data_IF_540630613192
#
_entry.id   IF_540630613192
#
_cell.length_a   1.000
_cell.length_b   1.000
_cell.length_c   1.000
_cell.angle_alpha   90.00
_cell.angle_beta   90.00
_cell.angle_gamma   90.00
#
_symmetry.space_group_name_H-M   'P 1'
#
loop_
_entity.id
_entity.type
_entity.pdbx_description
1 polymer ?
#
# COMPACT_ATOMS: atom_id res chain seq x y z
N UNK A 1 -10.29 -9.98 -15.88
CA UNK A 1 -9.97 -9.40 -14.45
C UNK A 1 -9.14 -7.72 -15.04
N UNK A 2 -8.80 -7.29 -15.71
CA UNK A 2 -8.43 -6.25 -16.09
C UNK A 2 -9.54 -4.87 -15.42
N UNK A 3 -10.48 -5.54 -16.10
CA UNK A 3 -12.05 -4.53 -15.80
C UNK A 3 -12.15 -4.60 -14.26
N UNK A 4 -12.25 -5.36 -13.51
CA UNK A 4 -12.59 -5.80 -12.19
C UNK A 4 -11.32 -5.04 -11.23
N UNK A 5 -10.40 -5.03 -11.77
CA UNK A 5 -8.96 -4.45 -10.71
C UNK A 5 -9.18 -2.64 -11.26
N UNK A 6 -9.07 -2.55 -12.73
CA UNK A 6 -9.71 -0.83 -12.81
C UNK A 6 -10.57 -0.43 -12.36
N UNK A 7 -12.05 -1.30 -11.64
CA UNK A 7 -13.26 -0.38 -11.33
C UNK A 7 -12.55 -0.17 -9.48
N UNK A 8 -11.68 -1.08 -9.02
CA UNK A 8 -11.22 -1.05 -7.85
C UNK A 8 -10.13 -0.02 -7.38
N UNK A 9 -9.50 0.18 -8.57
CA UNK A 9 -8.83 1.23 -8.51
C UNK A 9 -9.40 2.63 -8.60
N UNK A 10 -10.27 3.17 -9.48
CA UNK A 10 -11.16 4.50 -8.95
C UNK A 10 -11.38 4.86 -7.75
N UNK A 11 -10.53 6.12 -7.82
CA UNK A 11 -10.87 6.75 -6.19
C UNK A 11 -10.19 6.48 -5.08
N UNK A 12 -9.44 4.92 -5.08
CA UNK A 12 -8.90 4.38 -4.18
C UNK A 12 -8.11 5.20 -2.80
N UNK A 13 -7.45 5.98 -3.86
CA UNK A 13 -6.53 6.94 -3.03
C UNK A 13 -7.41 7.59 -2.01
N UNK A 14 -9.15 8.08 -2.21
CA UNK A 14 -10.23 8.99 -1.36
C UNK A 14 -10.62 8.14 -0.66
N UNK A 15 -10.83 6.46 -0.64
CA UNK A 15 -11.28 6.00 0.07
C UNK A 15 -11.05 4.70 0.73
N UNK A 16 -9.84 3.68 -0.07
CA UNK A 16 -9.19 2.86 0.76
C UNK A 16 -8.95 2.70 2.16
N UNK A 17 -8.79 3.77 3.10
CA UNK A 17 -8.22 4.17 4.34
C UNK A 17 -10.05 4.35 4.62
N UNK A 18 -10.96 4.02 4.29
CA UNK A 18 -11.99 4.22 5.50
C UNK A 18 -12.64 2.94 5.43
N UNK A 19 -13.14 2.60 6.18
CA UNK A 19 -14.11 1.47 7.07
C UNK A 19 -14.61 0.33 5.85
N UNK A 20 -15.24 1.19 4.67
CA UNK A 20 -15.90 0.69 3.61
C UNK A 20 -14.76 -0.18 3.02
N UNK A 21 -13.72 -0.43 2.73
CA UNK A 21 -12.72 -1.07 2.83
C UNK A 21 -12.85 -2.52 2.86
N UNK A 22 -12.94 -2.75 3.83
CA UNK A 22 -13.71 -4.06 4.40
C UNK A 22 -14.95 -4.80 3.69
N UNK A 23 -15.93 -4.10 3.81
CA UNK A 23 -16.75 -4.47 2.66
C UNK A 23 -16.43 -4.96 1.43
N UNK A 24 -15.84 -4.09 0.87
CA UNK A 24 -15.20 -4.36 -0.78
C UNK A 24 -14.33 -5.18 -0.75
N UNK A 25 -13.39 -5.62 0.54
CA UNK A 25 -12.44 -6.55 0.18
C UNK A 25 -13.07 -7.58 0.69
N UNK A 26 -14.42 -7.64 1.23
CA UNK A 26 -15.00 -9.35 1.34
C UNK A 26 -15.98 -9.42 0.38
N UNK A 27 -16.25 -8.54 -0.73
CA UNK A 27 -16.57 -8.62 -2.09
C UNK A 27 -15.79 -9.51 -3.22
N UNK A 28 -14.33 -9.02 -3.01
CA UNK A 28 -13.21 -8.96 -3.58
C UNK A 28 -12.49 -11.15 -3.34
N UNK A 29 -12.75 -11.11 -1.69
CA UNK A 29 -12.35 -11.91 -2.12
C UNK A 29 -13.57 -13.31 -2.44
N UNK A 30 -14.81 -12.67 -2.42
CA UNK A 30 -15.50 -13.60 -2.57
C UNK A 30 -15.81 -14.10 -4.42
N UNK A 31 -15.92 -13.05 -4.93
CA UNK A 31 -15.06 -13.09 -6.40
C UNK A 31 -13.97 -13.98 -6.48
N UNK A 32 -12.74 -13.77 -6.02
CA UNK A 32 -11.68 -14.66 -6.12
C UNK A 32 -12.13 -16.27 -5.63
N UNK A 33 -13.03 -16.60 -4.61
CA UNK A 33 -13.86 -17.95 -4.47
C UNK A 33 -13.95 -18.89 -5.95
N UNK A 34 -15.21 -17.78 -5.83
CA UNK A 34 -15.91 -18.37 -7.27
C UNK A 34 -15.25 -18.71 -8.41
N UNK A 35 -13.92 -18.04 -8.67
CA UNK A 35 -13.22 -17.69 -9.60
C UNK A 35 -12.15 -18.96 -9.57
N UNK A 36 -11.78 -19.39 -8.66
CA UNK A 36 -10.92 -20.60 -8.36
C UNK A 36 -11.41 -22.01 -8.05
N UNK A 37 -13.45 -21.88 -7.86
CA UNK A 37 -13.85 -23.29 -6.78
C UNK A 37 -13.98 -23.27 -6.03
N UNK A 38 -13.32 -21.79 -4.97
CA UNK A 38 -13.12 -22.37 -3.87
C UNK A 38 -14.14 -22.21 -2.78
N UNK A 39 -14.85 -23.08 -1.50
CA UNK A 39 -15.66 -22.73 -0.97
C UNK A 39 -15.86 -21.55 0.01
N UNK A 40 -16.77 -21.04 0.71
CA UNK A 40 -17.24 -19.74 1.07
C UNK A 40 -16.50 -19.32 2.23
N UNK A 41 -15.62 -20.39 3.12
CA UNK A 41 -14.83 -20.12 3.88
C UNK A 41 -13.31 -20.40 4.07
N UNK A 42 -13.07 -21.17 2.48
CA UNK A 42 -11.83 -21.68 2.84
C UNK A 42 -11.27 -20.20 2.13
N UNK A 43 -9.94 -20.21 2.76
CA UNK A 43 -9.12 -19.25 2.81
C UNK A 43 -8.27 -19.08 1.12
N UNK A 44 -8.33 -17.53 0.19
CA UNK A 44 -8.13 -17.30 -0.89
C UNK A 44 -6.80 -16.51 -0.99
N UNK A 45 -5.78 -16.36 0.32
CA UNK A 45 -4.83 -15.90 -0.31
C UNK A 45 -3.74 -16.36 -1.20
N UNK A 46 -4.09 -17.91 -1.26
CA UNK A 46 -3.13 -18.67 -2.56
C UNK A 46 -3.40 -18.34 -3.92
N UNK A 47 -5.12 -18.33 -3.80
CA UNK A 47 -5.46 -17.82 -4.94
C UNK A 47 -5.36 -16.26 -5.70
N UNK A 48 -5.23 -15.50 -4.71
CA UNK A 48 -4.82 -14.13 -5.08
C UNK A 48 -3.40 -14.35 -5.44
N UNK A 49 -2.39 -15.06 -5.35
CA UNK A 49 -1.00 -15.15 -5.31
C UNK A 49 -0.98 -16.02 -6.99
N UNK A 50 -1.77 -17.12 -6.99
CA UNK A 50 -1.43 -17.68 -8.42
C UNK A 50 -2.19 -17.36 -9.45
N UNK A 51 -3.07 -16.46 -9.11
CA UNK A 51 -4.07 -15.25 -10.03
C UNK A 51 -3.14 -13.71 -10.37
N UNK A 52 -1.90 -13.82 -9.37
CA UNK A 52 -1.71 -12.88 -9.68
C UNK A 52 -2.47 -11.20 -9.91
N UNK A 53 -3.22 -11.26 -8.33
CA UNK A 53 -4.06 -10.12 -8.29
C UNK A 53 -3.54 -9.61 -7.10
N UNK A 54 -3.71 -8.55 -6.61
CA UNK A 54 -3.41 -8.00 -5.64
C UNK A 54 -4.59 -7.67 -4.54
N UNK A 55 -4.96 -7.99 -3.58
CA UNK A 55 -5.80 -7.55 -2.46
C UNK A 55 -5.97 -6.15 -2.61
N UNK A 56 -7.22 -5.86 -1.84
CA UNK A 56 -7.57 -4.37 -2.09
C UNK A 56 -7.01 -3.52 -1.01
N UNK A 57 -6.31 -4.48 0.66
CA UNK A 57 -5.19 -3.63 0.89
C UNK A 57 -3.80 -3.30 0.26
N UNK A 58 -3.53 -4.00 -0.40
CA UNK A 58 -2.04 -4.29 -1.10
C UNK A 58 -2.08 -3.47 -2.15
N UNK A 59 -3.67 -3.37 -2.93
CA UNK A 59 -3.73 -2.05 -3.86
C UNK A 59 -3.49 -0.66 -3.92
N UNK A 60 -4.29 -0.72 -2.37
CA UNK A 60 -4.11 0.57 -1.66
C UNK A 60 -2.73 1.00 -1.17
N UNK A 61 -1.93 0.13 -0.48
CA UNK A 61 -0.35 0.17 -0.24
C UNK A 61 0.14 0.45 -2.14
N UNK A 62 -0.14 -0.24 -2.95
CA UNK A 62 0.40 -0.06 -3.92
C UNK A 62 0.65 1.69 -4.91
N UNK A 63 -0.52 2.00 -4.74
CA UNK A 63 -1.31 3.67 -5.02
C UNK A 63 -0.42 4.39 -4.33
N UNK A 64 -0.67 4.07 -2.93
CA UNK A 64 0.47 5.20 -1.88
C UNK A 64 1.29 5.57 -2.29
N UNK A 65 1.91 4.14 -2.68
CA UNK A 65 3.56 4.15 -2.69
C UNK A 65 3.90 4.85 -4.33
N UNK A 66 3.12 4.80 -5.14
CA UNK A 66 3.24 5.39 -6.41
C UNK A 66 2.97 6.61 -6.57
N UNK A 67 1.84 7.31 -5.76
CA UNK A 67 1.90 8.47 -5.07
C UNK A 67 2.93 9.62 -4.27
N UNK A 68 3.66 8.77 -3.53
CA UNK A 68 4.54 9.19 -2.93
C UNK A 68 5.88 9.40 -3.96
N UNK A 69 6.08 8.35 -4.46
CA UNK A 69 7.32 8.52 -5.52
C UNK A 69 7.04 9.19 -7.38
N UNK A 70 5.83 9.79 -7.55
CA UNK A 70 5.89 10.47 -8.11
C UNK A 70 5.90 12.12 -8.12
N UNK A 71 5.44 12.02 -6.62
CA UNK A 71 5.61 13.38 -6.17
C UNK A 71 6.54 13.85 -4.68
N UNK A 72 7.63 12.94 -5.26
CA UNK A 72 8.82 12.89 -3.63
C UNK A 72 9.23 14.10 -3.82
N UNK A 73 9.18 15.15 -4.73
CA UNK A 73 9.84 16.36 -4.46
C UNK A 73 9.06 17.70 -4.05
N UNK A 74 7.97 16.90 -3.74
CA UNK A 74 6.58 17.66 -2.76
C UNK A 74 7.10 17.44 -1.31
N UNK A 75 7.76 16.28 -0.99
CA UNK A 75 8.10 16.13 0.42
C UNK A 75 9.22 16.03 1.17
N UNK A 76 9.28 16.95 2.42
CA UNK A 76 10.48 17.60 2.73
C UNK A 76 10.70 16.42 3.43
N UNK A 77 12.43 15.91 3.67
CA UNK A 77 12.93 14.88 4.24
C UNK A 77 13.25 15.42 5.78
N UNK A 78 13.61 14.66 6.91
CA UNK A 78 13.95 15.10 7.84
C UNK A 78 15.12 15.81 7.93
N UNK A 79 15.89 15.47 6.80
CA UNK A 79 17.38 16.60 6.69
C UNK A 79 16.37 17.84 6.75
N UNK A 80 15.76 18.02 5.76
CA UNK A 80 15.50 19.64 5.43
C UNK A 80 14.69 20.21 6.65
N UNK A 81 14.68 20.34 7.33
CA UNK A 81 13.74 20.15 8.83
C UNK A 81 14.91 20.66 9.79
N UNK A 82 15.48 19.01 10.19
CA UNK A 82 16.53 19.41 11.41
C UNK A 82 17.80 18.96 10.63
N UNK A 83 18.84 19.91 11.17
CA UNK A 83 19.89 20.16 10.76
C UNK A 83 21.07 18.93 11.36
N UNK A 84 20.53 18.19 12.44
CA UNK A 84 21.20 17.15 12.45
C UNK A 84 20.90 15.47 12.17
N UNK A 85 22.07 15.03 12.11
CA UNK A 85 22.20 13.66 11.49
C UNK A 85 21.12 12.58 12.75
N UNK A 86 20.62 12.65 12.01
CA UNK A 86 19.85 11.29 12.86
C UNK A 86 19.28 9.69 12.36
N UNK A 87 18.26 9.01 13.06
CA UNK A 87 18.81 7.50 12.42
C UNK A 87 17.45 7.81 11.65
N UNK A 88 16.26 8.68 11.44
CA UNK A 88 15.50 8.89 10.45
C UNK A 88 16.00 10.13 9.17
N UNK A 89 17.06 10.42 9.00
CA UNK A 89 17.41 11.02 7.92
C UNK A 89 16.99 11.20 6.96
N UNK A 90 16.73 9.48 5.90
CA UNK A 90 15.94 9.44 4.77
C UNK A 90 14.58 9.37 4.96
N UNK A 91 14.10 9.47 6.05
CA UNK A 91 12.59 9.41 6.03
C UNK A 91 12.26 10.54 5.60
N UNK A 92 10.99 10.42 5.22
CA UNK A 92 9.97 11.78 4.68
C UNK A 92 9.34 12.25 6.11
N UNK A 93 9.90 13.42 5.88
CA UNK A 93 9.14 14.20 7.50
C UNK A 93 7.57 14.19 7.09
N UNK A 94 6.82 14.15 8.22
CA UNK A 94 5.64 13.81 8.46
C UNK A 94 4.78 14.80 9.48
N UNK A 95 4.41 15.75 9.23
CA UNK A 95 3.85 16.68 10.46
C UNK A 95 2.90 15.97 11.02
N UNK A 96 3.29 16.20 12.70
CA UNK A 96 2.21 16.02 13.58
C UNK A 96 0.97 16.77 13.63
N UNK A 97 -0.10 15.50 13.22
CA UNK A 97 -1.51 15.60 13.00
C UNK A 97 -2.27 15.75 14.00
N UNK A 98 -3.11 17.08 14.80
CA UNK A 98 -3.72 16.81 16.05
C UNK A 98 -5.39 16.36 15.58
N UNK A 99 -5.59 16.21 14.55
CA UNK A 99 -6.91 15.74 13.85
C UNK A 99 -6.72 14.67 13.44
N UNK A 100 -7.79 13.49 13.64
CA UNK A 100 -8.18 11.94 12.73
C UNK A 100 -8.44 12.28 11.99
N UNK A 101 -8.85 13.68 11.19
CA UNK A 101 -8.98 13.73 9.75
C UNK A 101 -7.95 13.57 8.45
N UNK A 102 -6.95 14.35 9.73
CA UNK A 102 -5.68 14.84 9.03
C UNK A 102 -4.93 12.88 8.61
N UNK A 103 -4.77 12.29 9.78
CA UNK A 103 -4.25 11.39 10.39
C UNK A 103 -4.37 10.16 9.68
N UNK A 104 -5.95 10.28 8.96
CA UNK A 104 -6.68 9.01 8.12
C UNK A 104 -6.38 9.98 6.46
N UNK A 105 -5.80 10.59 6.54
CA UNK A 105 -5.71 11.01 4.89
C UNK A 105 -4.58 10.39 4.51
N UNK A 106 -5.10 9.95 2.89
CA UNK A 106 -3.94 9.01 2.26
C UNK A 106 -2.71 9.39 2.03
N UNK A 107 -2.54 10.73 2.27
CA UNK A 107 -0.86 11.37 2.22
C UNK A 107 -0.16 10.69 3.55
N UNK A 108 -0.95 10.75 4.83
CA UNK A 108 -0.78 9.88 5.83
C UNK A 108 -0.33 8.64 5.38
N UNK A 109 -0.84 7.69 5.51
CA UNK A 109 -1.09 6.41 4.87
C UNK A 109 0.58 6.20 4.01
N UNK A 110 0.31 7.46 2.57
CA UNK A 110 1.75 6.77 1.87
C UNK A 110 2.71 7.58 2.41
N UNK A 111 2.99 8.20 3.86
CA UNK A 111 4.19 8.41 4.06
C UNK A 111 4.76 7.22 4.87
N UNK A 112 3.73 6.70 5.68
CA UNK A 112 4.20 5.87 6.63
C UNK A 112 4.19 4.62 5.37
N UNK A 113 3.51 3.96 4.87
CA UNK A 113 3.93 3.25 4.09
C UNK A 113 5.39 3.36 3.02
N UNK A 114 6.05 4.25 2.63
CA UNK A 114 7.31 4.69 2.48
C UNK A 114 8.36 4.83 2.98
N UNK A 115 7.81 5.07 4.30
CA UNK A 115 9.12 5.62 5.38
C UNK A 115 9.49 3.77 6.02
N UNK A 116 8.94 3.04 5.60
CA UNK A 116 9.11 1.66 6.05
C UNK A 116 9.61 0.75 5.08
N UNK A 117 9.65 0.85 3.96
CA UNK A 117 10.34 0.32 3.02
C UNK A 117 12.41 0.76 2.90
N UNK A 118 13.01 -0.91 3.05
CA UNK A 118 14.21 -0.28 3.26
C UNK A 118 14.58 0.74 1.79
N UNK A 119 15.61 1.59 1.86
CA UNK A 119 16.45 2.22 1.05
C UNK A 119 16.58 1.76 0.01
N UNK A 120 17.49 0.37 -0.26
CA UNK A 120 17.43 0.02 -1.56
C UNK A 120 16.76 -0.14 -2.40
N UNK A 121 14.86 0.20 -1.80
CA UNK A 121 14.23 -0.10 -2.78
C UNK A 121 13.03 1.87 -3.28
N UNK A 122 14.06 2.66 -2.25
CA UNK A 122 13.29 3.92 -2.89
C UNK A 122 14.49 4.68 -3.53
N UNK A 123 15.53 3.90 -3.54
CA UNK A 123 16.58 4.50 -4.69
C UNK A 123 16.52 3.85 -5.99
N UNK A 124 15.73 2.76 -6.23
CA UNK A 124 15.40 2.15 -7.88
C UNK A 124 14.28 3.30 -8.42
N UNK A 125 14.71 3.29 -9.58
CA UNK A 125 14.52 4.17 -11.27
C UNK A 125 12.41 3.80 -10.95
N UNK A 126 12.34 4.46 -11.27
CA UNK A 126 10.61 4.45 -11.12
C UNK A 126 9.61 3.47 -11.75
N UNK A 127 10.35 2.71 -13.36
CA UNK A 127 9.82 1.48 -13.61
C UNK A 127 10.29 0.30 -13.06
N UNK A 128 11.47 0.54 -12.88
CA UNK A 128 11.94 -0.99 -11.52
C UNK A 128 10.82 -0.64 -10.50
N UNK A 129 10.91 0.19 -9.95
CA UNK A 129 10.17 0.70 -8.61
C UNK A 129 8.68 -0.16 -8.79
N UNK A 130 7.54 0.58 -9.91
CA UNK A 130 6.54 -0.08 -9.93
C UNK A 130 6.44 -1.45 -10.35
N UNK A 131 7.12 -2.15 -10.91
CA UNK A 131 7.54 -3.51 -11.27
C UNK A 131 7.93 -4.02 -9.42
N UNK A 132 8.81 -3.50 -9.20
CA UNK A 132 9.16 -4.67 -7.80
C UNK A 132 7.82 -4.22 -6.83
N UNK A 133 7.30 -3.08 -6.54
CA UNK A 133 6.06 -3.06 -5.52
C UNK A 133 5.01 -3.98 -6.32
N UNK A 134 4.76 -4.41 -7.41
CA UNK A 134 3.74 -4.67 -7.84
C UNK A 134 4.15 -6.10 -7.45
N UNK A 135 4.98 -7.03 -7.93
CA UNK A 135 5.44 -8.42 -7.52
C UNK A 135 5.31 -8.63 -6.35
N UNK A 136 6.02 -7.57 -5.00
CA UNK A 136 6.30 -7.87 -4.06
C UNK A 136 4.91 -7.66 -2.91
N UNK A 137 3.82 -6.63 -3.48
CA UNK A 137 2.30 -6.84 -2.72
C UNK A 137 1.34 -8.04 -3.84
N UNK A 138 2.04 -8.45 -5.12
CA UNK A 138 0.74 -9.58 -5.44
C UNK A 138 1.38 -10.97 -4.30
N UNK A 139 3.00 -11.29 -4.17
CA UNK A 139 3.49 -12.42 -3.41
C UNK A 139 3.20 -12.42 -2.45
N UNK A 140 2.84 -11.12 -1.62
CA UNK A 140 2.71 -10.69 -0.18
C UNK A 140 1.07 -11.13 0.56
N UNK A 141 0.29 -10.45 -0.61
CA UNK A 141 -1.44 -10.78 -0.64
C UNK A 141 -1.96 -10.59 0.84
N UNK A 142 -1.27 -9.17 1.11
CA UNK A 142 -1.33 -8.79 2.44
C UNK A 142 -2.58 -8.41 2.75
N UNK A 143 -3.51 -8.45 4.04
CA UNK A 143 -5.05 -8.70 4.12
C UNK A 143 -5.56 -7.55 4.95
N UNK A 144 -4.28 -7.10 5.31
CA UNK A 144 -4.15 -5.74 6.57
C UNK A 144 -3.05 -4.93 6.27
N UNK A 145 -3.38 -3.33 6.69
CA UNK A 145 -1.82 -2.53 6.91
C UNK A 145 -0.66 -3.35 7.91
N UNK A 146 -1.51 -3.49 8.67
CA UNK A 146 -0.58 -4.47 9.82
C UNK A 146 0.35 -5.33 9.44
N UNK A 147 -0.52 -6.76 8.30
CA UNK A 147 0.48 -7.66 7.85
C UNK A 147 1.94 -6.95 7.34
N UNK A 148 1.31 -5.67 6.52
CA UNK A 148 2.53 -5.03 6.04
C UNK A 148 3.71 -4.69 6.57
N UNK A 149 3.25 -3.60 7.69
CA UNK A 149 3.96 -2.79 8.47
C UNK A 149 4.84 -3.67 9.00
N UNK A 150 4.39 -5.29 10.34
CA UNK A 150 4.95 -6.31 10.43
C UNK A 150 6.00 -6.89 9.82
N UNK A 151 5.73 -6.92 8.34
CA UNK A 151 6.72 -7.84 7.28
C UNK A 151 8.02 -6.82 7.47
N UNK A 152 8.39 -6.01 7.21
CA UNK A 152 9.51 -5.08 7.34
C UNK A 152 9.86 -4.46 8.52
N UNK A 153 9.44 -5.08 9.87
CA UNK A 153 9.81 -4.86 11.38
C UNK A 153 10.54 -6.22 11.49
N UNK A 154 10.27 -7.43 11.02
CA UNK A 154 11.79 -8.53 11.14
C UNK A 154 12.66 -8.17 10.84
#
# INVERSE_FOLDING_TARGET
MALFQSHLLYGLLLWGHASIRHEVFALQRRVVRIMCGLKFRDDCRDAFKKLKIMTLPSLFIYQCLLYIRKHIKEFNAHTDIHHHDTRNKDKIYLEAARLTRTQVAHKYHAVHFYNVLPTKYKNLDLNKFKFFTKDFLCNGAFYSFEEFFSYFSM
#
